data_IF_061442541019
#
_entry.id   IF_061442541019
#
_cell.length_a   1.000
_cell.length_b   1.000
_cell.length_c   1.000
_cell.angle_alpha   90.00
_cell.angle_beta   90.00
_cell.angle_gamma   90.00
#
_symmetry.space_group_name_H-M   'P 1'
#
loop_
_entity.id
_entity.type
_entity.pdbx_description
1 polymer ?
#
# COMPACT_ATOMS: atom_id res chain seq x y z
N UNK A 1 12.70 -7.46 -33.22
CA UNK A 1 12.57 -7.58 -32.12
C UNK A 1 11.21 -6.66 -31.47
N UNK A 2 10.13 -7.62 -30.83
CA UNK A 2 9.17 -6.94 -30.19
C UNK A 2 9.77 -6.42 -28.93
N UNK A 3 9.82 -5.80 -28.53
CA UNK A 3 10.08 -5.44 -26.91
C UNK A 3 8.52 -5.02 -25.95
N UNK A 4 8.25 -6.20 -25.58
CA UNK A 4 7.33 -6.02 -24.94
C UNK A 4 7.13 -5.26 -23.57
N UNK A 5 6.94 -4.48 -23.89
CA UNK A 5 6.57 -3.08 -22.43
C UNK A 5 5.85 -3.71 -21.85
N UNK A 6 5.51 -4.71 -21.06
CA UNK A 6 5.07 -5.25 -19.68
C UNK A 6 5.67 -4.32 -18.52
N UNK A 7 4.79 -3.66 -18.54
CA UNK A 7 5.09 -2.51 -17.77
C UNK A 7 6.39 -2.79 -16.44
N UNK A 8 7.45 -2.59 -16.42
CA UNK A 8 8.33 -2.74 -15.44
C UNK A 8 7.50 -2.44 -13.94
N UNK A 9 7.55 -3.10 -13.31
CA UNK A 9 7.01 -3.35 -11.81
C UNK A 9 8.18 -2.91 -10.65
N UNK A 10 7.19 -1.81 -10.30
CA UNK A 10 7.86 -1.05 -9.19
C UNK A 10 7.55 -1.86 -8.20
N UNK A 11 8.69 -2.10 -7.34
CA UNK A 11 8.87 -2.37 -6.27
C UNK A 11 9.81 -1.58 -4.72
N UNK A 12 8.67 -0.94 -3.89
CA UNK A 12 8.95 -0.18 -2.81
C UNK A 12 8.60 -0.53 -1.48
N UNK A 13 9.94 -0.21 -0.55
CA UNK A 13 9.83 -0.72 0.13
C UNK A 13 9.53 0.39 1.31
N UNK A 14 8.94 0.35 2.86
CA UNK A 14 8.63 1.69 3.93
C UNK A 14 7.62 1.22 4.45
N UNK A 15 7.14 2.19 5.43
CA UNK A 15 5.94 1.76 6.37
C UNK A 15 4.62 2.15 6.12
N UNK A 16 3.75 1.36 6.38
CA UNK A 16 1.90 1.35 6.44
C UNK A 16 2.00 1.89 7.71
N UNK A 17 0.69 2.80 7.67
CA UNK A 17 -0.37 2.52 8.44
C UNK A 17 -1.84 2.61 8.39
N UNK A 18 -2.34 2.38 9.00
CA UNK A 18 -4.27 2.53 8.99
C UNK A 18 -4.77 3.36 8.72
N UNK A 19 -5.59 3.71 7.94
CA UNK A 19 -6.60 4.69 7.79
C UNK A 19 -7.73 4.50 8.90
N UNK A 20 -6.96 5.97 9.60
CA UNK A 20 -8.23 6.21 11.23
C UNK A 20 -9.58 6.29 10.97
N UNK A 21 -10.04 6.89 10.11
CA UNK A 21 -11.43 6.97 9.79
C UNK A 21 -12.42 6.07 9.13
N UNK A 22 -11.93 5.16 8.47
CA UNK A 22 -11.93 4.43 7.38
C UNK A 22 -12.78 2.95 8.08
N UNK A 23 -13.82 3.21 7.47
CA UNK A 23 -14.63 1.89 8.22
C UNK A 23 -15.15 0.90 6.83
N UNK A 24 -14.27 1.22 5.62
CA UNK A 24 -14.39 0.67 4.32
C UNK A 24 -14.13 -1.13 4.51
N UNK A 25 -15.32 -2.09 4.52
CA UNK A 25 -15.25 -3.39 3.75
C UNK A 25 -14.04 -3.95 2.90
N UNK A 26 -13.82 -2.60 1.61
CA UNK A 26 -13.06 -3.04 0.44
C UNK A 26 -11.45 -2.61 1.31
N UNK A 27 -10.29 -3.32 0.03
CA UNK A 27 -9.25 -3.30 0.37
C UNK A 27 -8.64 -2.01 -0.09
N UNK A 28 -8.18 -0.66 0.44
CA UNK A 28 -8.42 0.29 -0.01
C UNK A 28 -6.79 1.03 0.86
N UNK A 29 -6.39 1.88 -0.65
CA UNK A 29 -5.36 2.72 -0.01
C UNK A 29 -4.72 3.90 -0.72
N UNK A 30 -4.03 4.53 0.76
CA UNK A 30 -3.38 6.03 -0.03
C UNK A 30 -1.88 5.77 -0.37
N UNK A 31 -1.51 6.21 -1.24
CA UNK A 31 -0.18 6.07 -1.76
C UNK A 31 0.42 7.48 -1.83
N UNK A 32 2.00 7.54 -1.39
CA UNK A 32 2.71 9.00 -1.80
C UNK A 32 2.47 9.48 -3.27
N UNK A 33 3.03 8.14 -4.00
CA UNK A 33 3.75 8.12 -5.85
C UNK A 33 2.62 7.73 -6.33
N UNK A 34 2.22 6.24 -6.27
CA UNK A 34 1.53 5.74 -6.94
C UNK A 34 -0.38 6.15 -7.55
N UNK A 35 -0.57 6.60 -8.82
CA UNK A 35 -1.70 7.00 -9.15
C UNK A 35 -3.34 6.33 -8.44
N UNK A 36 -4.08 6.90 -8.68
CA UNK A 36 -5.20 6.68 -8.13
C UNK A 36 -6.21 5.37 -9.38
N UNK A 37 -6.18 4.21 -8.77
CA UNK A 37 -6.83 3.25 -9.43
C UNK A 37 -5.76 2.53 -9.64
N UNK A 38 -4.50 2.07 -9.18
CA UNK A 38 -3.81 1.52 -9.28
C UNK A 38 -3.84 0.44 -8.29
N UNK A 39 -3.44 -1.10 -8.69
CA UNK A 39 -4.11 -2.44 -8.04
C UNK A 39 -2.43 -2.76 -7.49
N UNK A 40 -2.09 -2.57 -6.55
CA UNK A 40 -0.61 -2.73 -5.68
C UNK A 40 -1.02 -4.03 -5.11
N UNK A 41 0.19 -5.19 -5.14
CA UNK A 41 0.21 -5.65 -3.81
C UNK A 41 1.04 -5.05 -2.50
N UNK A 42 0.54 -5.51 -1.41
CA UNK A 42 1.47 -5.13 -0.06
C UNK A 42 1.62 -6.20 0.85
N UNK A 43 2.95 -6.38 0.84
CA UNK A 43 3.39 -7.58 1.67
C UNK A 43 4.05 -6.84 2.89
N UNK A 44 3.34 -7.48 4.27
CA UNK A 44 3.87 -6.98 5.12
C UNK A 44 5.47 -8.51 5.47
N UNK A 45 6.46 -7.31 5.69
CA UNK A 45 8.03 -8.44 6.15
C UNK A 45 7.92 -8.93 6.99
N UNK A 46 7.28 -8.78 8.38
CA UNK A 46 7.19 -9.25 9.24
C UNK A 46 6.77 -10.80 9.53
N UNK A 47 5.92 -10.60 8.39
CA UNK A 47 4.91 -12.37 8.53
C UNK A 47 4.61 -12.88 7.22
N UNK A 48 5.31 -12.40 6.34
CA UNK A 48 5.34 -12.52 4.62
C UNK A 48 3.51 -12.30 3.82
N UNK A 49 2.49 -12.13 5.06
CA UNK A 49 1.59 -11.82 4.29
C UNK A 49 0.87 -10.77 3.75
N UNK A 50 0.59 -10.93 2.58
CA UNK A 50 0.22 -9.60 1.53
C UNK A 50 -1.44 -9.53 1.21
N UNK A 51 -1.66 -8.71 0.71
CA UNK A 51 -2.85 -8.26 -0.09
C UNK A 51 -2.90 -7.43 -1.07
N UNK A 52 -3.45 -7.73 -1.85
CA UNK A 52 -4.30 -6.18 -3.05
C UNK A 52 -4.82 -5.30 -2.30
N UNK A 53 -4.41 -3.99 -2.74
CA UNK A 53 -5.16 -3.04 -2.40
C UNK A 53 -5.75 -1.84 -3.75
N UNK A 54 -6.33 -1.04 -3.94
CA UNK A 54 -6.49 -0.27 -4.91
C UNK A 54 -6.53 0.96 -4.37
N UNK A 55 -5.39 1.90 -5.27
CA UNK A 55 -5.14 3.20 -4.73
C UNK A 55 -6.29 4.12 -4.82
N UNK A 56 -6.67 4.83 -3.81
CA UNK A 56 -7.76 5.49 -3.99
C UNK A 56 -8.07 7.15 -4.01
N UNK A 57 -6.38 7.55 -3.40
CA UNK A 57 -6.40 9.06 -3.25
C UNK A 57 -4.30 8.99 -2.76
N UNK A 58 -3.94 10.29 -2.63
CA UNK A 58 -2.75 10.42 -2.50
C UNK A 58 -2.62 10.60 -0.67
N UNK A 59 -0.96 9.90 -0.30
CA UNK A 59 -1.10 10.25 1.12
C UNK A 59 -0.96 11.72 0.85
N UNK A 60 -1.10 12.65 2.04
CA UNK A 60 -1.15 14.08 2.15
C UNK A 60 0.10 13.96 3.03
N UNK A 61 1.48 14.98 2.41
CA UNK A 61 2.61 15.34 2.62
C UNK A 61 2.41 16.30 4.31
N UNK A 62 2.20 14.99 5.12
CA UNK A 62 2.44 15.62 6.64
C UNK A 62 3.67 15.36 7.61
N UNK A 63 3.81 15.77 8.87
CA UNK A 63 5.25 15.35 9.35
C UNK A 63 4.67 14.01 9.60
N UNK A 64 3.71 13.63 9.94
CA UNK A 64 2.83 12.48 10.35
C UNK A 64 3.21 11.59 9.31
N UNK A 65 3.18 11.98 8.07
CA UNK A 65 3.55 10.89 6.85
C UNK A 65 4.49 10.86 6.20
N UNK A 66 5.55 11.57 6.62
CA UNK A 66 7.27 11.96 6.20
C UNK A 66 7.94 10.72 5.99
N UNK A 67 7.51 9.71 7.26
CA UNK A 67 8.04 8.29 6.94
C UNK A 67 7.44 7.29 6.76
N UNK A 68 5.75 7.27 5.72
CA UNK A 68 5.03 6.04 5.70
C UNK A 68 4.72 6.59 4.03
N UNK A 69 4.85 5.18 3.94
CA UNK A 69 4.58 5.04 2.34
C UNK A 69 2.94 4.93 1.63
N UNK A 70 2.43 4.38 2.61
CA UNK A 70 1.11 4.63 2.13
C UNK A 70 0.35 4.34 3.30
N UNK A 71 -1.17 4.82 3.23
CA UNK A 71 -2.13 4.35 4.99
C UNK A 71 -2.83 3.09 3.78
N UNK A 72 -3.54 2.36 4.79
CA UNK A 72 -4.32 1.29 4.17
C UNK A 72 -5.45 1.29 5.00
N UNK A 73 -6.65 0.81 4.38
CA UNK A 73 -7.91 0.33 4.98
C UNK A 73 -7.70 -0.47 6.35
N UNK A 74 -8.79 -0.34 7.14
CA UNK A 74 -8.54 -1.31 8.30
C UNK A 74 -8.86 -2.96 8.09
N UNK A 75 -10.07 -3.28 6.73
CA UNK A 75 -9.58 -4.72 6.73
C UNK A 75 -8.76 -5.01 5.57
N UNK A 76 -7.67 -4.24 5.26
CA UNK A 76 -6.27 -4.61 4.53
C UNK A 76 -5.52 -4.96 5.39
N UNK A 77 -4.98 -3.99 6.44
CA UNK A 77 -3.98 -4.32 7.87
C UNK A 77 -4.93 -5.68 8.63
N UNK A 78 -6.16 -5.75 8.66
CA UNK A 78 -6.73 -6.80 9.33
C UNK A 78 -6.49 -8.49 8.07
N UNK A 79 -5.84 -8.06 6.88
CA UNK A 79 -5.37 -9.49 6.41
C UNK A 79 -4.15 -9.59 6.04
N UNK A 80 -2.98 -8.37 7.13
CA UNK A 80 -1.86 -8.43 6.77
C UNK A 80 -1.40 -8.95 8.42
N UNK A 81 -2.70 -9.40 9.00
CA UNK A 81 -2.01 -10.13 10.74
C UNK A 81 -1.09 -9.36 11.60
N UNK A 82 -1.49 -8.12 11.00
CA UNK A 82 -0.87 -7.02 12.28
C UNK A 82 -1.20 -6.66 13.24
N UNK A 83 -0.75 -6.54 14.42
CA UNK A 83 -1.29 -5.86 15.65
C UNK A 83 -1.19 -4.59 15.57
N UNK A 84 -0.17 -4.33 14.86
CA UNK A 84 0.61 -2.57 14.71
C UNK A 84 -0.15 -1.77 13.74
N UNK A 85 -0.39 -0.48 14.68
CA UNK A 85 -0.87 0.30 13.35
C UNK A 85 -0.12 0.97 12.65
N UNK A 86 1.29 0.71 13.16
CA UNK A 86 2.80 1.08 12.27
C UNK A 86 3.13 0.06 11.57
N UNK A 87 3.35 -0.74 10.69
CA UNK A 87 4.49 -1.19 9.99
C UNK A 87 5.14 -1.82 8.94
N UNK A 88 6.63 -2.10 8.49
CA UNK A 88 7.37 -2.02 7.36
C UNK A 88 6.12 -3.15 6.45
N UNK A 89 6.72 -2.66 5.17
CA UNK A 89 5.61 -3.37 4.20
C UNK A 89 6.96 -3.12 2.86
N UNK A 90 6.17 -4.34 1.95
CA UNK A 90 7.00 -3.90 0.64
C UNK A 90 5.48 -4.24 -0.18
N UNK A 91 5.85 -2.74 -0.97
CA UNK A 91 4.58 -2.96 -2.02
C UNK A 91 5.40 -3.15 -3.33
N UNK A 92 4.11 -3.32 -4.46
CA UNK A 92 4.78 -4.03 -6.11
C UNK A 92 3.71 -3.48 -6.36
N UNK A 93 3.32 -2.68 -7.64
CA UNK A 93 2.61 -2.70 -8.81
C UNK A 93 3.40 -2.29 -10.10
N UNK A 94 2.42 -2.55 -11.16
CA UNK A 94 2.69 -2.05 -12.84
C UNK A 94 1.82 -1.00 -12.47
N UNK A 95 2.89 -0.05 -13.10
CA UNK A 95 2.29 1.27 -13.22
C UNK A 95 1.46 1.78 -14.91
#
# INVERSE_FOLDING_TARGET
MRVNEAGRRVTESGLAMVIPTDASDKYLALHKTAAVGTIMEVRNIMNGQAVYVRVIGRLPDTGENDKVLLRLSKRAVQRLATPDQRFRVETSYVP
#
